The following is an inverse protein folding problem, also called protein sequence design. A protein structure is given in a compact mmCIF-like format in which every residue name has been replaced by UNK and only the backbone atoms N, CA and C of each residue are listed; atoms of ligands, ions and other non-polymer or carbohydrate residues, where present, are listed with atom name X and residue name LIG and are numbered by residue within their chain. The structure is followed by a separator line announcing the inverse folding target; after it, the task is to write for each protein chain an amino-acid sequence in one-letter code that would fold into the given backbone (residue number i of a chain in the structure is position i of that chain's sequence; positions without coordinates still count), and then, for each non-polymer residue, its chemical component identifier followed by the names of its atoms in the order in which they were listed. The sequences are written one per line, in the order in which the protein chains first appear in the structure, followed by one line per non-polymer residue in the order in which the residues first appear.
data_IF_215083695474
#
_entry.id   IF_215083695474
#
_cell.length_a   1.000
_cell.length_b   1.000
_cell.length_c   1.000
_cell.angle_alpha   90.00
_cell.angle_beta   90.00
_cell.angle_gamma   90.00
#
_symmetry.space_group_name_H-M   'P 1'
#
loop_
_entity.id
_entity.type
_entity.pdbx_description
1 polymer ?
#
# COMPACT_ATOMS: atom_id res chain seq x y z
N UNK A 1 -10.17 -10.49 15.08
CA UNK A 1 -9.18 -11.20 14.07
C UNK A 1 -7.94 -11.11 14.27
N UNK A 2 -7.13 -11.90 14.33
CA UNK A 2 -5.63 -11.93 14.38
C UNK A 2 -5.35 -13.02 13.22
N UNK A 3 -4.45 -12.47 12.42
CA UNK A 3 -3.33 -12.41 11.44
C UNK A 3 -1.96 -13.31 11.97
N UNK A 4 -1.93 -14.50 11.90
CA UNK A 4 -0.51 -15.12 12.43
C UNK A 4 0.30 -15.45 11.33
N UNK A 5 1.56 -16.04 10.98
CA UNK A 5 2.01 -16.27 10.41
C UNK A 5 2.45 -18.09 10.74
N UNK A 6 2.13 -18.91 9.78
CA UNK A 6 2.54 -20.26 10.63
C UNK A 6 3.67 -20.62 9.07
N UNK A 7 4.60 -21.68 9.59
CA UNK A 7 5.24 -22.80 8.69
C UNK A 7 4.47 -23.78 7.92
N UNK A 8 3.66 -24.43 8.75
CA UNK A 8 3.47 -25.94 8.45
C UNK A 8 2.12 -25.99 7.57
N UNK A 9 2.16 -25.82 6.49
CA UNK A 9 1.44 -25.94 4.82
C UNK A 9 0.20 -26.86 5.23
N UNK A 10 0.17 -28.00 6.17
CA UNK A 10 -0.83 -29.24 6.26
C UNK A 10 -2.02 -28.48 6.87
N UNK A 11 -1.87 -27.24 7.64
CA UNK A 11 -3.02 -26.33 8.11
C UNK A 11 -4.03 -25.53 7.64
N UNK A 12 -3.60 -25.36 6.32
CA UNK A 12 -4.26 -24.68 5.38
C UNK A 12 -5.18 -25.19 4.28
N UNK A 13 -4.88 -26.58 4.40
CA UNK A 13 -5.11 -27.84 3.14
C UNK A 13 -6.59 -27.90 3.18
N UNK A 14 -7.01 -28.04 4.74
CA UNK A 14 -8.53 -28.35 4.77
C UNK A 14 -9.17 -27.07 4.71
N UNK A 15 -8.73 -26.04 5.01
CA UNK A 15 -9.62 -24.52 4.56
C UNK A 15 -9.53 -24.52 3.48
N UNK A 16 -8.61 -24.47 2.07
CA UNK A 16 -8.40 -25.00 1.02
C UNK A 16 -9.50 -25.35 0.00
N UNK A 17 -9.85 -26.56 0.48
CA UNK A 17 -10.97 -27.81 -0.01
C UNK A 17 -12.27 -26.62 0.39
N UNK A 18 -12.30 -26.62 1.65
CA UNK A 18 -12.96 -25.80 2.01
C UNK A 18 -13.96 -24.43 1.15
N UNK A 19 -12.45 -23.52 1.03
CA UNK A 19 -12.78 -22.27 0.04
C UNK A 19 -12.99 -22.55 -1.52
N UNK A 20 -12.08 -23.16 -1.65
CA UNK A 20 -11.97 -23.50 -3.17
C UNK A 20 -12.90 -24.64 -3.95
N UNK A 21 -13.57 -25.88 -3.26
CA UNK A 21 -14.03 -27.00 -3.43
C UNK A 21 -13.22 -27.84 -4.37
N UNK A 22 -11.84 -27.97 -4.17
CA UNK A 22 -10.93 -28.63 -4.56
C UNK A 22 -9.81 -29.05 -3.83
N UNK A 23 -9.05 -29.51 -4.15
CA UNK A 23 -7.42 -29.96 -3.68
C UNK A 23 -6.57 -29.31 -3.37
N UNK A 24 -5.69 -29.02 -2.65
CA UNK A 24 -4.61 -28.31 -2.69
C UNK A 24 -3.54 -28.31 -3.63
N UNK A 25 -2.64 -26.97 -4.60
CA UNK A 25 -1.95 -27.94 -5.33
C UNK A 25 -0.57 -28.04 -5.19
N UNK A 26 -0.51 -29.00 -4.24
CA UNK A 26 0.82 -28.90 -3.14
C UNK A 26 1.74 -29.60 -3.97
N UNK A 27 1.89 -30.14 -5.51
CA UNK A 27 2.82 -30.38 -5.76
C UNK A 27 3.60 -28.88 -6.49
N UNK A 28 2.80 -28.21 -6.90
CA UNK A 28 3.18 -26.53 -7.55
C UNK A 28 3.96 -25.77 -5.88
N UNK A 29 3.19 -26.00 -5.07
CA UNK A 29 4.00 -25.56 -3.61
C UNK A 29 5.32 -26.02 -3.35
N UNK A 30 5.48 -27.34 -3.29
CA UNK A 30 7.01 -27.20 -3.61
C UNK A 30 7.95 -27.25 -4.44
N UNK A 31 6.92 -27.15 -5.91
CA UNK A 31 8.45 -26.21 -6.93
C UNK A 31 8.19 -24.72 -6.16
N UNK A 32 7.53 -23.67 -5.97
CA UNK A 32 7.81 -22.66 -5.66
C UNK A 32 8.58 -22.22 -4.53
N UNK A 33 8.25 -23.37 -3.62
CA UNK A 33 9.33 -23.19 -1.94
C UNK A 33 10.95 -23.46 -2.89
N UNK A 34 11.03 -24.34 -3.84
CA UNK A 34 12.76 -24.51 -4.33
C UNK A 34 13.18 -23.28 -4.40
N UNK A 35 12.75 -22.07 -5.42
CA UNK A 35 13.38 -20.81 -5.81
C UNK A 35 12.92 -19.90 -5.03
N UNK A 36 11.35 -19.63 -4.48
CA UNK A 36 11.30 -18.86 -3.40
C UNK A 36 10.89 -18.74 -2.10
N UNK A 37 11.30 -17.63 -1.10
CA UNK A 37 10.65 -17.83 0.15
C UNK A 37 8.88 -17.65 0.27
N UNK A 38 8.45 -18.21 0.83
CA UNK A 38 6.76 -18.50 1.07
C UNK A 38 6.36 -17.90 2.63
N UNK A 39 5.92 -17.03 2.37
CA UNK A 39 5.04 -16.48 3.85
C UNK A 39 3.61 -17.51 3.89
N UNK A 40 3.30 -17.79 5.12
CA UNK A 40 1.84 -19.00 5.11
C UNK A 40 0.93 -17.83 5.92
N UNK A 41 0.08 -17.10 5.91
CA UNK A 41 -0.53 -16.77 7.10
C UNK A 41 -2.19 -16.81 7.28
N UNK A 42 -2.31 -17.53 8.25
CA UNK A 42 -3.89 -17.52 8.66
C UNK A 42 -4.47 -16.74 9.40
N UNK A 43 -5.83 -16.42 9.65
CA UNK A 43 -6.98 -16.03 9.58
C UNK A 43 -7.56 -16.08 10.62
N UNK A 44 -8.01 -16.22 11.98
CA UNK A 44 -8.17 -16.54 13.10
C UNK A 44 -9.46 -15.44 13.37
N UNK A 45 -10.63 -16.13 14.00
CA UNK A 45 -11.63 -15.20 14.63
C UNK A 45 -11.88 -16.27 15.73
N UNK A 46 -12.13 -15.91 17.52
CA UNK A 46 -12.87 -16.51 18.08
C UNK A 46 -12.65 -17.79 18.24
N UNK A 47 -11.16 -17.70 17.99
CA UNK A 47 -9.85 -19.69 17.96
C UNK A 47 -10.45 -20.55 16.87
N UNK A 48 -11.43 -19.61 15.88
CA UNK A 48 -11.66 -20.35 14.51
C UNK A 48 -10.70 -20.22 13.17
N UNK A 49 -9.90 -21.17 12.78
CA UNK A 49 -9.41 -20.62 11.20
C UNK A 49 -10.48 -20.16 10.53
N UNK A 50 -10.43 -19.01 9.86
CA UNK A 50 -11.18 -18.50 9.03
C UNK A 50 -11.40 -18.09 7.62
N UNK A 51 -9.58 -18.40 7.31
CA UNK A 51 -9.20 -17.94 5.85
C UNK A 51 -7.84 -18.30 6.08
N UNK A 52 -6.77 -18.31 4.86
CA UNK A 52 -5.25 -17.85 4.89
C UNK A 52 -5.04 -17.68 3.64
N UNK A 53 -3.82 -17.15 3.87
CA UNK A 53 -2.99 -16.27 2.20
C UNK A 53 -1.68 -17.29 2.16
N UNK A 54 -0.97 -17.71 1.12
CA UNK A 54 0.09 -17.73 0.63
C UNK A 54 0.79 -16.48 -0.17
N UNK A 55 1.75 -15.64 -0.01
CA UNK A 55 2.72 -15.03 -0.44
C UNK A 55 4.39 -15.32 -0.98
N UNK A 56 4.21 -15.34 -2.22
CA UNK A 56 5.55 -15.61 -2.56
C UNK A 56 6.52 -14.43 -2.66
N UNK A 57 7.50 -14.86 -1.85
CA UNK A 57 8.87 -13.73 -2.31
C UNK A 57 9.86 -13.80 -3.50
N UNK A 58 9.21 -12.71 -4.32
CA UNK A 58 10.05 -12.14 -5.87
C UNK A 58 11.06 -11.88 -5.26
N UNK A 59 12.20 -11.98 -4.04
CA UNK A 59 12.76 -11.26 -4.09
C UNK A 59 13.99 -10.46 -5.06
N UNK A 60 14.49 -11.21 -5.86
CA UNK A 60 15.02 -10.47 -7.01
C UNK A 60 13.81 -9.30 -7.98
N UNK A 61 12.58 -9.57 -8.08
CA UNK A 61 12.24 -8.44 -8.85
C UNK A 61 11.73 -6.90 -7.54
N UNK A 62 11.96 -7.39 -6.55
CA UNK A 62 11.22 -6.80 -5.19
C UNK A 62 9.74 -6.73 -5.18
N UNK A 63 9.16 -7.76 -5.36
CA UNK A 63 8.06 -7.93 -5.80
C UNK A 63 7.49 -8.65 -4.66
N UNK A 64 6.38 -8.59 -3.91
CA UNK A 64 5.62 -9.81 -2.73
C UNK A 64 4.16 -10.01 -4.33
N UNK A 65 4.41 -11.80 -3.92
CA UNK A 65 3.08 -12.17 -4.90
C UNK A 65 2.21 -12.69 -4.05
N UNK A 66 0.93 -12.30 -3.96
CA UNK A 66 -0.13 -13.55 -3.34
C UNK A 66 -0.80 -14.00 -4.30
N UNK A 67 -0.37 -15.12 -3.77
CA UNK A 67 -0.44 -16.21 -4.64
C UNK A 67 -1.69 -17.20 -4.75
N UNK A 68 -1.71 -17.29 -2.90
CA UNK A 68 -3.24 -18.04 -3.04
C UNK A 68 -3.80 -17.57 -1.88
N UNK A 69 -5.09 -17.69 -1.56
CA UNK A 69 -5.80 -17.36 -0.43
C UNK A 69 -7.30 -17.11 -0.39
N UNK A 70 -7.52 -17.21 0.42
CA UNK A 70 -9.63 -16.88 0.44
C UNK A 70 -9.71 -17.20 1.99
N UNK A 71 -11.21 -16.59 2.30
CA UNK A 71 -11.66 -16.96 3.37
C UNK A 71 -12.99 -17.86 3.50
N UNK A 72 -13.25 -18.46 4.23
CA UNK A 72 -14.46 -19.23 4.29
C UNK A 72 -15.21 -18.21 3.80
N UNK A 73 -16.46 -19.26 3.44
CA UNK A 73 -17.48 -18.68 2.88
C UNK A 73 -18.70 -17.89 3.81
N UNK A 74 -18.82 -18.84 4.86
CA UNK A 74 -19.37 -18.00 6.23
C UNK A 74 -19.31 -16.59 6.62
N UNK A 75 -18.00 -16.53 6.55
CA UNK A 75 -17.08 -15.35 6.55
C UNK A 75 -16.69 -13.84 6.27
N UNK A 76 -16.75 -14.45 4.39
CA UNK A 76 -16.80 -13.48 3.43
C UNK A 76 -17.94 -12.32 3.79
N UNK A 77 -17.47 -11.14 2.85
CA UNK A 77 -18.07 -9.82 3.12
C UNK A 77 -17.88 -8.82 4.35
N UNK A 78 -17.19 -9.49 5.30
CA UNK A 78 -16.47 -8.83 6.48
C UNK A 78 -15.48 -7.74 6.06
N UNK A 79 -15.17 -7.63 4.85
CA UNK A 79 -14.17 -6.96 4.52
C UNK A 79 -12.47 -7.58 5.23
N UNK A 80 -12.45 -9.11 5.60
CA UNK A 80 -11.52 -9.91 5.52
C UNK A 80 -9.93 -9.41 4.78
N UNK A 81 -10.37 -9.46 3.41
CA UNK A 81 -9.71 -9.65 2.19
C UNK A 81 -8.86 -8.53 2.13
N UNK A 82 -9.52 -7.04 2.80
CA UNK A 82 -9.20 -5.72 2.42
C UNK A 82 -8.13 -5.86 3.50
N UNK A 83 -8.42 -6.32 5.05
CA UNK A 83 -7.54 -6.34 6.20
C UNK A 83 -5.94 -7.01 5.59
N UNK A 84 -6.05 -8.30 5.05
CA UNK A 84 -4.88 -8.99 4.53
C UNK A 84 -4.45 -7.78 3.66
N UNK A 85 -4.40 -7.23 2.31
CA UNK A 85 -3.88 -6.52 1.72
C UNK A 85 -3.44 -5.09 2.07
N UNK A 86 -4.24 -5.07 3.08
CA UNK A 86 -3.53 -3.87 3.80
C UNK A 86 -2.21 -4.13 5.36
N UNK A 87 -2.24 -5.49 5.12
CA UNK A 87 -1.34 -5.81 5.92
C UNK A 87 -0.18 -6.53 4.83
N UNK A 88 -0.51 -6.91 4.21
CA UNK A 88 0.76 -7.12 3.03
C UNK A 88 0.98 -6.16 2.30
N UNK A 89 0.41 -4.81 2.02
CA UNK A 89 1.54 -4.01 1.41
C UNK A 89 2.02 -3.13 2.95
N UNK A 90 1.67 -3.13 3.81
CA UNK A 90 2.31 -2.92 4.87
C UNK A 90 3.74 -3.44 4.99
N UNK A 91 3.49 -4.92 5.74
CA UNK A 91 4.91 -5.83 5.38
C UNK A 91 5.34 -5.77 4.26
N UNK A 92 5.22 -5.35 3.06
CA UNK A 92 5.81 -5.17 1.63
C UNK A 92 6.77 -4.03 1.73
N UNK A 93 5.98 -3.16 2.37
CA UNK A 93 7.06 -1.77 2.68
C UNK A 93 8.42 -1.30 3.92
N UNK A 94 7.78 -2.63 5.12
CA UNK A 94 8.80 -2.57 5.80
C UNK A 94 10.09 -3.02 5.31
N UNK A 95 9.68 -4.43 4.24
CA UNK A 95 10.65 -4.85 3.83
C UNK A 95 11.54 -4.38 2.65
N UNK A 96 11.36 -3.33 2.05
CA UNK A 96 11.56 -2.44 0.85
C UNK A 96 11.09 -3.01 -0.18
N UNK A 97 10.30 -3.44 -0.58
CA UNK A 97 9.38 -4.48 -1.60
C UNK A 97 8.82 -3.13 -2.29
N UNK A 98 9.22 -3.40 -4.05
CA UNK A 98 8.79 -2.26 -4.69
C UNK A 98 7.55 -2.12 -5.32
N UNK A 99 6.94 -3.59 -5.07
CA UNK A 99 5.69 -3.64 -5.61
C UNK A 99 4.73 -5.30 -4.87
N UNK A 100 3.33 -4.90 -4.92
CA UNK A 100 2.90 -6.01 -4.25
C UNK A 100 1.69 -6.47 -5.46
N UNK A 101 1.80 -7.52 -5.71
CA UNK A 101 1.21 -8.17 -7.05
C UNK A 101 0.00 -9.59 -6.45
N UNK A 102 -1.51 -9.44 -6.99
CA UNK A 102 -2.26 -10.62 -6.86
C UNK A 102 -2.79 -10.73 -8.18
N UNK A 103 -3.57 -11.97 -8.51
CA UNK A 103 -4.23 -12.53 -9.21
C UNK A 103 -5.50 -12.60 -8.99
N UNK A 104 -6.26 -12.31 -9.88
CA UNK A 104 -7.56 -13.17 -9.77
C UNK A 104 -8.67 -13.30 -11.31
N UNK A 105 -9.47 -13.45 -11.10
CA UNK A 105 -10.28 -14.05 -12.40
C UNK A 105 -11.07 -13.49 -12.82
N UNK A 106 -11.64 -13.60 -14.04
CA UNK A 106 -12.56 -12.08 -14.45
C UNK A 106 -13.89 -12.62 -14.15
N UNK A 107 -13.99 -14.36 -13.33
CA UNK A 107 -15.43 -14.77 -13.01
C UNK A 107 -15.54 -14.34 -11.28
N UNK A 108 -14.78 -13.29 -10.44
CA UNK A 108 -14.79 -13.42 -9.56
C UNK A 108 -14.55 -11.27 -9.03
N UNK A 109 -16.26 -10.90 -9.77
CA UNK A 109 -16.02 -9.62 -9.77
C UNK A 109 -16.02 -8.65 -8.33
N UNK A 110 -16.04 -9.07 -7.16
CA UNK A 110 -15.45 -9.00 -6.15
C UNK A 110 -14.39 -8.38 -5.76
N UNK A 111 -13.52 -9.63 -6.37
CA UNK A 111 -11.92 -9.17 -6.22
C UNK A 111 -11.52 -8.66 -6.58
N UNK A 112 -12.04 -8.13 -8.24
CA UNK A 112 -11.59 -7.05 -8.97
C UNK A 112 -11.98 -5.80 -8.69
N UNK A 113 -13.01 -5.78 -7.93
CA UNK A 113 -13.71 -3.96 -7.59
C UNK A 113 -12.48 -3.93 -6.18
N UNK A 114 -12.34 -5.01 -5.63
CA UNK A 114 -11.50 -4.91 -4.32
C UNK A 114 -10.04 -3.94 -5.04
N UNK A 115 -9.98 -5.06 -5.84
CA UNK A 115 -7.95 -4.46 -5.95
C UNK A 115 -8.27 -2.88 -6.81
N UNK A 116 -8.91 -2.88 -7.90
CA UNK A 116 -9.20 -1.30 -7.96
C UNK A 116 -9.66 -0.17 -6.90
N UNK A 117 -10.03 -1.00 -5.88
CA UNK A 117 -10.71 0.24 -4.96
C UNK A 117 -9.36 0.77 -4.05
N UNK A 118 -8.99 -0.69 -3.84
CA UNK A 118 -7.16 -0.81 -2.86
C UNK A 118 -6.05 0.34 -3.50
N UNK A 119 -6.42 0.40 -5.06
CA UNK A 119 -5.30 1.14 -5.88
C UNK A 119 -3.88 -0.14 -6.29
N UNK A 120 -4.68 -0.97 -6.78
CA UNK A 120 -3.88 -1.41 -7.77
C UNK A 120 -4.53 -1.47 -8.95
N UNK A 121 -3.77 -1.44 -9.67
CA UNK A 121 -3.50 -1.46 -11.38
C UNK A 121 -3.26 -2.53 -11.61
N UNK A 122 -4.41 -2.50 -13.13
CA UNK A 122 -4.27 -3.96 -13.94
C UNK A 122 -2.89 -3.62 -14.77
N UNK A 123 -2.69 -5.08 -14.59
CA UNK A 123 -0.87 -4.41 -15.60
C UNK A 123 -0.72 -5.89 -16.27
N UNK A 124 -1.59 -7.23 -16.48
CA UNK A 124 -1.96 -8.14 -17.11
C UNK A 124 -3.06 -8.77 -17.43
N UNK A 125 -3.24 -9.23 -18.64
CA UNK A 125 -4.65 -10.55 -18.65
C UNK A 125 -4.23 -11.49 -19.41
N UNK A 126 -3.93 -12.68 -18.88
CA UNK A 126 -4.15 -13.86 -20.02
C UNK A 126 -5.16 -14.47 -19.89
N UNK A 127 -5.37 -14.43 -20.96
CA UNK A 127 -6.57 -15.70 -21.64
C UNK A 127 -6.24 -16.94 -21.07
N UNK A 128 -7.45 -17.96 -20.57
CA UNK A 128 -7.67 -19.36 -20.22
C UNK A 128 -8.85 -19.55 -21.17
N UNK A 129 -8.72 -21.43 -21.67
CA UNK A 129 -9.09 -21.92 -21.76
C UNK A 129 -10.08 -22.99 -21.07
N UNK A 130 -11.31 -23.65 -20.99
CA UNK A 130 -11.40 -24.54 -20.22
C UNK A 130 -12.82 -23.76 -19.02
N UNK A 131 -13.16 -22.36 -19.26
CA UNK A 131 -14.20 -21.75 -18.71
C UNK A 131 -13.55 -21.25 -16.94
N UNK A 132 -12.85 -21.26 -16.76
CA UNK A 132 -12.03 -20.52 -15.72
C UNK A 132 -12.03 -19.36 -15.58
N UNK A 133 -12.65 -18.61 -16.37
CA UNK A 133 -12.39 -17.15 -16.93
C UNK A 133 -10.96 -16.95 -17.31
N UNK A 134 -10.93 -15.38 -17.99
CA UNK A 134 -9.38 -14.59 -17.97
C UNK A 134 -8.44 -14.77 -16.58
N UNK A 135 -7.61 -14.70 -16.46
CA UNK A 135 -6.77 -14.27 -15.48
C UNK A 135 -6.13 -13.11 -15.70
N UNK A 136 -6.33 -11.97 -14.59
CA UNK A 136 -6.44 -11.04 -14.60
C UNK A 136 -4.97 -10.52 -13.38
N UNK A 137 -4.06 -10.22 -13.73
CA UNK A 137 -3.18 -9.57 -12.77
C UNK A 137 -3.40 -7.59 -12.64
N UNK A 138 -3.09 -7.68 -11.23
CA UNK A 138 -2.85 -6.89 -11.00
C UNK A 138 -1.58 -6.35 -9.51
N UNK A 139 -1.50 -5.38 -9.91
CA UNK A 139 -0.11 -4.81 -9.02
C UNK A 139 -0.51 -3.34 -8.55
N UNK A 140 0.29 -3.68 -7.01
CA UNK A 140 0.01 -2.43 -6.08
C UNK A 140 1.52 -1.66 -6.02
N UNK A 141 1.94 -0.34 -6.61
CA UNK A 141 3.01 -0.23 -6.67
C UNK A 141 3.64 0.33 -5.10
N UNK A 142 4.34 0.34 -4.98
CA UNK A 142 5.21 0.27 -3.47
C UNK A 142 6.61 1.80 -3.63
N UNK A 143 6.20 2.80 -3.59
CA UNK A 143 7.18 3.97 -3.68
C UNK A 143 7.87 3.78 -2.21
N UNK A 144 9.31 3.17 -2.65
CA UNK A 144 10.44 3.80 -1.25
C UNK A 144 9.63 4.69 -0.72
N UNK A 145 9.95 4.85 0.66
CA UNK A 145 9.98 6.28 1.60
C UNK A 145 10.58 7.20 1.38
N UNK A 146 10.50 7.94 0.56
CA UNK A 146 11.38 9.11 -0.04
C UNK A 146 10.92 10.45 0.16
N UNK A 147 11.50 10.75 1.42
CA UNK A 147 11.52 12.50 1.60
C UNK A 147 11.96 13.34 0.42
N UNK A 148 11.10 13.67 -0.22
CA UNK A 148 11.29 14.90 -0.88
C UNK A 148 12.33 16.93 0.03
N UNK A 149 12.72 17.03 0.16
CA UNK A 149 13.48 18.38 0.89
C UNK A 149 13.02 19.94 0.25
N UNK A 150 11.88 20.49 0.50
CA UNK A 150 11.33 21.38 0.14
C UNK A 150 11.81 22.76 0.89
N UNK A 151 12.77 23.67 0.51
CA UNK A 151 12.71 25.05 0.81
C UNK A 151 11.81 25.84 0.49
N UNK A 152 11.17 26.62 1.20
CA UNK A 152 10.63 27.96 1.14
C UNK A 152 11.35 29.17 0.58
N UNK A 153 12.88 29.25 1.28
CA UNK A 153 13.50 30.87 1.30
C UNK A 153 14.50 29.52 0.81
N UNK A 154 15.14 29.81 -0.21
CA UNK A 154 16.58 29.88 -1.31
C UNK A 154 17.53 31.16 -0.93
N UNK A 155 18.51 31.19 -0.70
CA UNK A 155 19.54 32.73 -0.62
C UNK A 155 19.22 33.37 -0.06
N UNK A 156 18.34 33.38 1.24
CA UNK A 156 17.65 34.56 1.51
C UNK A 156 16.37 34.61 0.68
N UNK A 157 16.14 34.52 0.17
CA UNK A 157 14.96 35.12 -1.09
C UNK A 157 13.52 34.08 -0.62
N UNK A 158 12.34 34.56 -0.19
CA UNK A 158 11.52 33.43 -0.49
C UNK A 158 11.29 33.10 -2.02
N UNK A 159 10.28 32.00 -1.90
CA UNK A 159 9.87 30.94 -3.35
C UNK A 159 8.94 31.73 -3.72
N UNK A 160 8.53 32.16 -4.91
CA UNK A 160 7.27 32.39 -5.62
C UNK A 160 6.82 31.30 -6.02
N UNK A 161 4.90 31.30 -5.38
CA UNK A 161 3.88 30.06 -5.77
C UNK A 161 4.42 29.40 -6.23
N UNK A 162 4.77 29.51 -7.81
CA UNK A 162 4.89 29.21 -9.32
C UNK A 162 6.03 27.83 -9.08
N UNK A 163 7.32 29.10 -8.22
CA UNK A 163 8.14 27.97 -7.89
C UNK A 163 8.30 26.84 -6.79
N UNK A 164 7.55 27.11 -5.71
CA UNK A 164 6.90 25.93 -4.55
C UNK A 164 5.95 25.09 -5.93
N UNK A 165 5.04 25.25 -6.84
CA UNK A 165 4.38 24.25 -7.49
C UNK A 165 5.35 23.67 -8.36
N UNK A 166 6.14 24.16 -8.67
CA UNK A 166 7.61 23.19 -9.76
C UNK A 166 8.09 22.12 -8.47
N UNK A 167 8.49 22.52 -7.59
CA UNK A 167 9.29 21.47 -6.30
C UNK A 167 8.31 20.36 -6.15
N UNK A 168 7.06 20.75 -6.13
CA UNK A 168 5.86 20.23 -5.68
C UNK A 168 5.44 19.02 -6.02
N UNK A 169 5.25 19.37 -8.10
CA UNK A 169 5.03 18.72 -8.43
C UNK A 169 6.04 17.80 -8.90
N UNK A 170 7.77 17.92 -8.52
CA UNK A 170 8.66 17.12 -8.70
C UNK A 170 8.83 16.54 -7.88
N UNK A 171 8.11 16.66 -6.70
CA UNK A 171 8.03 15.86 -5.70
C UNK A 171 6.99 14.75 -6.22
N UNK A 172 5.98 15.12 -6.05
CA UNK A 172 4.84 14.35 -6.66
C UNK A 172 5.52 13.15 -7.62
N UNK A 173 5.86 13.71 -9.17
CA UNK A 173 6.38 13.04 -9.93
C UNK A 173 7.39 11.51 -9.74
N UNK A 174 8.03 12.45 -9.06
CA UNK A 174 9.19 11.49 -8.52
C UNK A 174 8.37 10.55 -6.84
N UNK A 175 7.23 10.19 -6.55
CA UNK A 175 6.25 9.30 -6.06
C UNK A 175 6.91 9.59 -4.12
N UNK A 176 7.08 10.65 -4.23
CA UNK A 176 7.91 11.16 -2.49
C UNK A 176 6.53 10.68 -1.81
N UNK A 177 6.69 9.79 -0.46
CA UNK A 177 5.40 9.37 -0.04
C UNK A 177 5.15 10.87 1.21
N UNK A 178 6.75 11.59 1.54
CA UNK A 178 6.97 12.61 2.57
C UNK A 178 7.63 13.92 1.55
N UNK A 179 6.49 14.99 2.45
CA UNK A 179 7.66 16.40 1.72
C UNK A 179 7.89 16.92 3.01
N UNK A 180 9.43 17.08 3.20
CA UNK A 180 9.67 18.04 4.26
C UNK A 180 10.09 19.71 3.92
N UNK A 181 9.13 20.21 4.39
CA UNK A 181 9.23 21.73 4.48
C UNK A 181 10.24 22.13 5.42
N UNK A 182 11.47 22.84 5.25
CA UNK A 182 12.15 23.96 6.72
C UNK A 182 11.50 25.16 6.53
N UNK A 183 10.60 25.05 8.06
CA UNK A 183 9.50 26.38 7.82
C UNK A 183 11.03 26.96 9.03
N UNK A 184 10.85 28.70 8.25
CA UNK A 184 11.48 29.64 8.71
C UNK A 184 10.74 31.28 9.26
N UNK A 185 9.77 31.19 9.17
CA UNK A 185 9.15 32.06 9.54
C UNK A 185 7.64 32.47 8.29
N UNK A 186 8.09 31.41 7.30
CA UNK A 186 7.29 32.07 5.94
C UNK A 186 5.87 31.39 5.71
N UNK A 187 4.77 31.72 6.49
CA UNK A 187 3.74 31.06 6.82
C UNK A 187 3.01 30.84 6.14
N UNK A 188 2.94 31.93 4.50
CA UNK A 188 2.18 32.22 3.60
C UNK A 188 2.39 31.15 2.78
N UNK A 189 3.87 30.76 2.41
CA UNK A 189 4.38 29.76 1.68
C UNK A 189 4.16 28.59 2.11
N UNK A 190 4.11 28.24 3.04
CA UNK A 190 3.91 27.05 4.09
C UNK A 190 1.98 26.87 3.75
N UNK A 191 1.41 27.80 3.88
CA UNK A 191 0.09 27.52 3.48
C UNK A 191 -0.37 27.28 2.19
N UNK A 192 0.10 28.03 1.52
CA UNK A 192 0.28 27.67 -0.12
C UNK A 192 0.64 26.21 -0.55
N UNK A 193 1.73 25.75 0.06
CA UNK A 193 2.02 24.21 -0.28
C UNK A 193 1.04 23.12 0.15
N UNK A 194 0.64 23.84 1.23
CA UNK A 194 -0.54 22.62 2.27
C UNK A 194 -1.70 22.61 1.39
N UNK A 195 -2.05 23.90 0.72
CA UNK A 195 -3.26 23.87 -0.09
C UNK A 195 -3.24 23.63 -1.24
N UNK A 196 -2.10 23.17 -1.98
CA UNK A 196 -1.89 22.94 -3.10
C UNK A 196 -1.29 21.20 -3.43
N UNK A 197 -0.68 20.88 -2.19
CA UNK A 197 -0.64 19.30 -1.89
C UNK A 197 -2.10 18.60 -1.78
N UNK A 198 -3.00 19.41 -1.46
CA UNK A 198 -4.24 18.66 -1.14
C UNK A 198 -5.07 18.81 -2.93
N UNK A 199 -4.62 19.08 -3.49
CA UNK A 199 -4.97 18.99 -5.17
C UNK A 199 -4.53 17.17 -5.87
N UNK A 200 -3.48 16.87 -4.87
CA UNK A 200 -2.85 15.33 -5.24
C UNK A 200 -3.87 14.15 -5.12
N UNK A 201 -3.75 13.57 -5.94
CA UNK A 201 -4.60 12.22 -5.74
C UNK A 201 -4.17 11.36 -5.14
N UNK A 202 -2.81 11.68 -4.65
CA UNK A 202 -2.45 11.03 -3.50
C UNK A 202 -1.72 11.92 -2.91
N UNK A 203 -2.07 12.22 -1.44
CA UNK A 203 -1.10 12.86 -0.44
C UNK A 203 -0.20 12.68 -0.09
N UNK A 204 1.56 13.22 0.18
CA UNK A 204 2.13 12.79 0.87
C UNK A 204 1.61 13.33 2.22
N UNK A 205 2.16 12.23 3.21
CA UNK A 205 2.85 13.40 4.46
C UNK A 205 3.98 14.37 4.82
N UNK A 206 3.28 15.08 5.13
CA UNK A 206 3.88 16.70 5.58
C UNK A 206 4.77 16.60 6.48
N UNK A 207 5.76 16.88 6.52
CA UNK A 207 7.08 17.58 7.78
C UNK A 207 7.30 18.21 7.70
N UNK A 208 7.21 19.38 8.88
CA UNK A 208 7.45 20.78 9.14
C UNK A 208 8.29 21.14 9.84
N UNK A 209 9.72 21.12 9.54
CA UNK A 209 11.33 21.27 10.58
C UNK A 209 11.24 22.70 11.06
N UNK A 210 10.85 23.27 12.04
CA UNK A 210 11.29 24.48 12.43
C UNK A 210 11.83 24.38 13.78
N UNK A 211 12.74 25.68 14.45
CA UNK A 211 12.98 26.05 15.65
C UNK A 211 12.13 26.95 16.14
N UNK A 212 11.02 27.38 15.32
CA UNK A 212 9.99 28.62 16.37
C UNK A 212 8.65 27.56 16.53
N UNK A 213 8.01 28.32 17.50
CA UNK A 213 6.52 27.90 17.76
C UNK A 213 5.63 28.40 16.77
N UNK A 214 4.80 27.87 16.21
CA UNK A 214 3.54 27.99 15.35
C UNK A 214 2.62 28.23 16.10
N UNK A 215 2.62 29.67 16.03
CA UNK A 215 1.48 30.55 16.61
C UNK A 215 0.25 30.69 15.83
N UNK A 216 0.65 30.88 14.37
CA UNK A 216 -0.34 31.61 13.56
C UNK A 216 -1.44 30.69 13.11
N UNK A 217 -2.38 31.59 13.72
CA UNK A 217 -3.65 30.83 13.41
C UNK A 217 -4.64 30.73 12.09
N UNK A 218 -4.08 31.12 10.85
CA UNK A 218 -4.06 31.04 9.63
C UNK A 218 -3.46 29.36 9.29
N UNK A 219 -1.83 29.56 9.71
CA UNK A 219 -1.36 28.36 9.64
C UNK A 219 -1.83 27.13 10.31
N UNK A 220 -2.22 27.39 11.55
CA UNK A 220 -3.03 26.09 12.38
C UNK A 220 -4.12 25.84 11.60
N UNK A 221 -5.04 26.61 11.05
CA UNK A 221 -5.77 26.62 10.13
C UNK A 221 -5.65 25.70 8.76
N UNK A 222 -4.99 26.12 7.99
CA UNK A 222 -4.18 25.15 7.01
C UNK A 222 -4.21 23.72 7.65
N UNK A 223 -3.19 23.68 8.17
CA UNK A 223 -2.49 22.25 8.67
C UNK A 223 -3.96 21.09 9.37
N UNK A 224 -4.50 21.95 9.79
CA UNK A 224 -5.84 21.55 10.30
C UNK A 224 -7.17 20.54 8.83
N UNK A 225 -6.76 21.95 7.72
CA UNK A 225 -7.53 21.44 6.62
C UNK A 225 -6.65 20.58 5.57
N UNK A 226 -5.05 20.60 6.02
CA UNK A 226 -4.74 18.89 5.07
C UNK A 226 -5.61 17.74 5.60
N UNK A 227 -5.82 17.02 4.09
CA UNK A 227 -6.52 16.22 4.07
C UNK A 227 -5.78 14.30 4.61
N UNK A 228 -3.84 14.95 4.56
CA UNK A 228 -3.07 13.86 4.93
C UNK A 228 -2.11 14.12 6.31
N UNK A 229 -1.35 13.21 6.55
CA UNK A 229 -0.69 13.15 7.95
C UNK A 229 0.26 14.50 7.93
N UNK A 230 0.15 15.35 8.71
CA UNK A 230 1.63 16.29 8.83
C UNK A 230 1.85 15.88 10.51
N UNK A 231 3.42 16.17 10.43
CA UNK A 231 3.96 16.11 11.67
C UNK A 231 5.13 17.34 11.59
N UNK A 232 5.17 18.08 13.31
CA UNK A 232 6.26 18.81 12.95
C UNK A 232 7.17 18.41 13.86
N UNK A 233 8.25 18.82 13.66
CA UNK A 233 9.92 18.36 13.26
C UNK A 233 10.20 19.54 14.47
N UNK A 234 10.68 19.79 15.58
CA UNK A 234 11.37 20.83 15.80
C UNK A 234 12.93 20.27 16.09
N UNK A 235 13.70 21.58 15.34
CA UNK A 235 14.77 21.31 15.41
C UNK A 235 15.91 21.49 16.91
#
# INVERSE_FOLDING_TARGET
MIIKEIQDINIIIPLHVEIFGKAFPISSYYKKCKTNKLYIFVYEEDSDLIGYSIIVDQNQEKNMYAWYGGVLPKFQVKGITQIFFENLIELAREKDYLSVTVASSNIRPHMLILAIKMGFDIYELKKREGGEGNKIYFKYKLFPQHTEIILLEENGRRLKPVEIEEKLVRAYKSNSTSIKFDYTGNSNALIYALKYCNSFSRRPTILIETDREIQVSELSKAIQQYQGDVEIIKK
#
